data_IF_805762117009
#
_entry.id   IF_805762117009
#
_cell.length_a   1.000
_cell.length_b   1.000
_cell.length_c   1.000
_cell.angle_alpha   90.00
_cell.angle_beta   90.00
_cell.angle_gamma   90.00
#
_symmetry.space_group_name_H-M   'P 1'
#
loop_
_entity.id
_entity.type
_entity.pdbx_description
1 polymer ?
#
# COMPACT_ATOMS: atom_id res chain seq x y z
N UNK A 1 31.98 -5.63 -5.82
CA UNK A 1 30.85 -4.81 -4.57
C UNK A 1 29.80 -5.54 -3.39
N UNK A 2 30.69 -6.14 -2.70
CA UNK A 2 30.15 -6.70 -2.13
C UNK A 2 30.61 -6.48 -0.39
N UNK A 3 29.38 -5.71 -0.05
CA UNK A 3 29.26 -5.03 0.69
C UNK A 3 27.95 -5.76 1.91
N UNK A 4 28.06 -6.55 2.81
CA UNK A 4 27.03 -6.96 3.75
C UNK A 4 26.39 -5.93 4.13
N UNK A 5 27.47 -5.05 4.22
CA UNK A 5 26.87 -3.63 5.40
C UNK A 5 25.25 -3.33 4.42
N UNK A 6 25.44 -3.21 3.18
CA UNK A 6 23.47 -3.20 2.73
C UNK A 6 23.00 -3.98 2.74
N UNK A 7 23.02 -5.12 2.92
CA UNK A 7 22.13 -6.14 3.03
C UNK A 7 22.08 -6.40 4.75
N UNK A 8 22.33 -6.08 5.71
CA UNK A 8 22.30 -6.33 7.11
C UNK A 8 20.55 -5.97 7.28
N UNK A 9 20.15 -6.99 8.10
CA UNK A 9 18.40 -7.27 8.25
C UNK A 9 17.90 -5.90 9.22
N UNK A 10 19.16 -5.29 9.91
CA UNK A 10 18.63 -4.05 10.94
C UNK A 10 18.79 -3.18 9.97
N UNK A 11 18.87 -2.85 8.50
CA UNK A 11 19.15 -1.53 7.66
C UNK A 11 17.65 -1.45 6.64
N UNK A 12 17.32 -2.36 6.41
CA UNK A 12 16.11 -3.11 5.55
C UNK A 12 14.91 -2.56 6.86
N UNK A 13 13.67 -2.00 5.72
CA UNK A 13 12.55 -1.73 6.56
C UNK A 13 13.19 -0.39 7.97
N UNK A 14 14.43 0.34 7.61
CA UNK A 14 14.80 1.31 8.75
C UNK A 14 14.76 2.99 8.28
N UNK A 15 14.14 2.84 6.17
CA UNK A 15 14.20 4.32 5.89
C UNK A 15 12.98 4.91 5.85
N UNK A 16 12.53 5.56 6.22
CA UNK A 16 11.50 6.27 5.49
C UNK A 16 11.55 6.84 4.39
N UNK A 17 10.63 6.11 3.39
CA UNK A 17 10.18 6.51 2.17
C UNK A 17 10.17 7.68 1.95
N UNK A 18 10.86 8.27 0.49
CA UNK A 18 11.09 9.55 0.53
C UNK A 18 9.40 10.03 0.42
N UNK A 19 8.39 10.74 -0.10
CA UNK A 19 7.15 11.00 -0.80
C UNK A 19 6.74 10.16 -1.98
N UNK A 20 7.75 10.20 -3.38
CA UNK A 20 7.92 10.00 -4.79
C UNK A 20 7.46 8.26 -4.61
N UNK A 21 8.39 7.40 -3.67
CA UNK A 21 8.59 5.91 -3.38
C UNK A 21 7.29 5.67 -2.13
N UNK A 22 6.91 6.28 -1.95
CA UNK A 22 5.83 6.48 -1.22
C UNK A 22 4.64 6.33 -1.54
N UNK A 23 4.09 7.25 -3.08
CA UNK A 23 2.87 7.59 -3.45
C UNK A 23 3.17 6.61 -4.80
N UNK A 24 4.69 5.92 -5.08
CA UNK A 24 4.27 5.03 -6.48
C UNK A 24 4.59 3.32 -6.01
N UNK A 25 5.22 3.05 -5.14
CA UNK A 25 5.10 1.96 -4.68
C UNK A 25 3.76 1.27 -4.75
N UNK A 26 2.42 2.15 -4.47
CA UNK A 26 1.44 0.88 -4.50
C UNK A 26 0.92 0.51 -5.63
N UNK A 27 1.18 1.76 -6.36
CA UNK A 27 0.94 1.41 -8.32
C UNK A 27 1.57 -0.04 -8.63
N UNK A 28 2.77 -0.20 -7.92
CA UNK A 28 3.95 -1.32 -8.68
C UNK A 28 3.02 -2.29 -8.20
N UNK A 29 3.22 -2.10 -6.45
CA UNK A 29 3.26 -3.61 -5.69
C UNK A 29 1.32 -4.26 -6.18
N UNK A 30 0.73 -3.05 -6.42
CA UNK A 30 -0.70 -3.65 -6.68
C UNK A 30 -1.23 -3.92 -8.29
N UNK A 31 -0.08 -3.72 -8.87
CA UNK A 31 -0.05 -3.73 -10.57
C UNK A 31 -1.08 -3.09 -10.85
N UNK A 32 -1.42 -1.77 -10.31
CA UNK A 32 -3.06 -0.61 -10.33
C UNK A 32 -2.51 -0.59 -12.28
N UNK A 33 -3.36 -0.27 -12.64
CA UNK A 33 -3.62 0.13 -14.07
C UNK A 33 -3.68 1.69 -14.19
N UNK A 34 -2.53 1.80 -14.71
CA UNK A 34 -3.06 3.50 -15.32
C UNK A 34 -4.02 4.12 -16.58
N UNK A 35 -5.05 4.72 -16.83
CA UNK A 35 -5.87 4.34 -18.07
C UNK A 35 -5.29 4.62 -19.30
N UNK A 36 -5.86 4.14 -20.17
CA UNK A 36 -5.11 4.13 -21.55
C UNK A 36 -5.46 5.51 -22.35
N UNK A 37 -6.34 5.62 -21.94
CA UNK A 37 -6.93 7.42 -21.97
C UNK A 37 -5.83 8.39 -22.03
N UNK A 38 -4.81 9.10 -22.98
CA UNK A 38 -3.68 9.97 -22.97
C UNK A 38 -3.99 10.99 -21.97
N UNK A 39 -5.00 11.46 -22.06
CA UNK A 39 -5.31 13.05 -21.22
C UNK A 39 -5.66 12.71 -19.94
N UNK A 40 -6.53 11.61 -19.33
CA UNK A 40 -6.93 11.38 -18.55
C UNK A 40 -5.59 10.45 -17.36
N UNK A 41 -4.79 9.71 -18.44
CA UNK A 41 -3.70 9.81 -17.61
C UNK A 41 -2.58 10.63 -17.27
N UNK A 42 -2.64 11.50 -17.90
CA UNK A 42 -1.95 12.93 -17.62
C UNK A 42 -2.33 13.96 -16.57
N UNK A 43 -3.40 13.63 -16.81
CA UNK A 43 -4.25 14.02 -15.40
C UNK A 43 -3.80 13.66 -13.81
N UNK A 44 -4.08 11.95 -13.86
CA UNK A 44 -3.62 11.13 -13.04
C UNK A 44 -1.65 11.30 -12.54
N UNK A 45 -1.19 11.12 -13.75
CA UNK A 45 0.35 11.21 -12.98
C UNK A 45 0.47 12.97 -12.81
N UNK A 46 0.37 13.87 -13.06
CA UNK A 46 -0.25 15.02 -12.42
C UNK A 46 -0.61 15.19 -11.33
N UNK A 47 -1.56 14.83 -10.87
CA UNK A 47 -2.52 14.70 -9.62
C UNK A 47 -1.33 13.77 -8.79
N UNK A 48 -1.16 12.77 -9.11
CA UNK A 48 0.16 12.13 -8.15
C UNK A 48 1.32 12.76 -7.95
N UNK A 49 1.48 13.86 -8.71
CA UNK A 49 3.09 14.66 -8.82
C UNK A 49 2.17 15.51 -7.52
N UNK A 50 1.48 16.19 -7.48
CA UNK A 50 0.64 17.08 -6.47
C UNK A 50 0.43 16.72 -5.56
N UNK A 51 0.48 15.27 -5.24
CA UNK A 51 0.38 14.03 -3.50
C UNK A 51 2.27 14.45 -3.08
N UNK A 52 2.95 14.30 -4.32
CA UNK A 52 4.99 14.10 -3.83
C UNK A 52 4.62 15.67 -3.33
N UNK A 53 4.49 17.09 -3.84
CA UNK A 53 4.43 18.50 -3.53
C UNK A 53 4.19 18.47 -2.00
N UNK A 54 2.51 18.55 -2.13
CA UNK A 54 2.17 18.33 -0.58
C UNK A 54 3.14 17.78 0.48
N UNK A 55 3.72 16.39 0.20
CA UNK A 55 4.19 15.78 1.24
C UNK A 55 5.44 16.33 1.03
N UNK A 56 6.07 17.68 -0.09
CA UNK A 56 7.26 18.20 0.98
C UNK A 56 8.63 17.98 0.16
N UNK A 57 8.09 17.50 -1.19
CA UNK A 57 9.06 17.07 -2.56
C UNK A 57 8.53 17.11 -4.12
N UNK A 58 9.01 18.13 -4.28
CA UNK A 58 8.32 18.77 -5.76
C UNK A 58 10.01 18.31 -6.50
N UNK A 59 9.32 17.41 -7.29
CA UNK A 59 10.12 16.96 -8.64
C UNK A 59 10.76 18.06 -9.29
N UNK A 60 12.13 18.44 -9.55
CA UNK A 60 12.36 19.53 -10.92
C UNK A 60 12.16 21.11 -9.54
N UNK A 61 12.24 21.29 -8.58
CA UNK A 61 11.72 22.43 -7.95
C UNK A 61 12.58 22.03 -6.74
N UNK A 62 14.17 21.94 -6.46
CA UNK A 62 14.59 21.58 -5.45
C UNK A 62 14.79 23.35 -4.12
N UNK A 63 14.70 22.68 -3.33
CA UNK A 63 14.07 24.59 -2.43
C UNK A 63 15.81 25.19 -2.41
N UNK A 64 17.30 24.34 -2.81
CA UNK A 64 18.10 24.77 -2.54
C UNK A 64 19.17 24.02 -3.48
N UNK A 65 20.03 25.24 -3.80
CA UNK A 65 21.58 24.05 -4.71
C UNK A 65 22.21 22.72 -4.22
N UNK A 66 21.71 22.54 -2.66
CA UNK A 66 21.84 21.44 -2.66
C UNK A 66 20.76 20.50 -2.42
N UNK A 67 20.46 19.42 -3.28
CA UNK A 67 19.55 18.53 -3.29
C UNK A 67 18.45 18.72 -1.99
N UNK A 68 17.16 17.56 -2.16
CA UNK A 68 16.45 17.60 -1.02
C UNK A 68 16.98 17.40 0.51
N UNK A 69 16.03 18.27 1.16
CA UNK A 69 17.03 18.49 2.69
C UNK A 69 16.81 17.14 3.42
N UNK A 70 15.75 16.02 3.04
CA UNK A 70 15.98 14.36 3.26
C UNK A 70 17.21 13.80 3.14
N UNK A 71 17.86 14.06 2.04
CA UNK A 71 19.25 13.21 1.60
C UNK A 71 20.64 14.28 2.27
N UNK A 72 20.24 14.73 2.92
CA UNK A 72 21.58 15.70 3.17
C UNK A 72 21.81 16.33 4.88
N UNK A 73 20.74 16.85 5.20
CA UNK A 73 20.33 17.46 6.56
C UNK A 73 20.13 16.35 7.71
N UNK A 74 21.52 16.73 8.04
CA UNK A 74 21.49 16.28 9.89
C UNK A 74 20.88 16.87 10.60
N UNK A 75 20.74 16.27 12.29
CA UNK A 75 21.05 15.09 12.24
C UNK A 75 19.59 14.26 11.47
N UNK A 76 18.64 14.40 11.03
CA UNK A 76 17.58 13.49 10.94
C UNK A 76 17.37 12.79 9.40
N UNK A 77 18.05 13.38 8.20
CA UNK A 77 18.26 12.99 7.28
C UNK A 77 16.52 12.64 6.31
N UNK A 78 16.69 11.16 6.37
CA UNK A 78 15.23 10.56 5.29
C UNK A 78 14.24 10.66 6.50
N UNK A 79 14.28 11.15 7.60
CA UNK A 79 13.26 10.86 8.80
C UNK A 79 12.43 12.33 8.71
N UNK A 80 12.72 13.42 8.20
CA UNK A 80 12.54 14.96 7.50
C UNK A 80 11.60 14.62 6.56
N UNK A 81 11.28 13.07 6.08
CA UNK A 81 10.03 13.24 5.09
C UNK A 81 9.10 12.88 5.62
N UNK A 82 8.82 12.01 7.41
CA UNK A 82 8.02 11.87 7.86
C UNK A 82 7.76 13.00 9.04
N UNK A 83 6.93 13.99 9.13
CA UNK A 83 6.51 14.86 10.17
C UNK A 83 4.76 14.86 10.19
N UNK A 84 4.85 15.92 11.31
CA UNK A 84 2.79 16.17 11.62
C UNK A 84 2.18 16.80 10.71
N UNK A 85 2.98 17.47 9.57
CA UNK A 85 2.28 18.09 8.50
C UNK A 85 2.38 17.21 7.20
N UNK A 86 3.21 16.05 7.11
CA UNK A 86 3.37 15.16 6.05
C UNK A 86 2.21 14.29 6.18
N UNK A 87 2.69 13.38 7.52
CA UNK A 87 1.60 12.46 8.07
C UNK A 87 0.13 12.26 7.55
N UNK A 88 -0.62 13.12 8.37
CA UNK A 88 -1.96 13.19 7.99
C UNK A 88 -2.22 12.92 6.31
N UNK A 89 -1.47 13.64 5.45
CA UNK A 89 -1.64 13.70 3.46
C UNK A 89 -1.24 12.53 3.54
N UNK A 90 -0.26 11.95 4.22
CA UNK A 90 -0.03 9.97 3.37
C UNK A 90 -1.01 9.30 3.81
N UNK A 91 -1.71 9.70 5.10
CA UNK A 91 -2.86 8.91 5.64
C UNK A 91 -3.98 9.16 4.63
N UNK A 92 -4.42 10.10 4.53
CA UNK A 92 -5.21 10.85 3.41
C UNK A 92 -5.38 9.61 1.63
N UNK A 93 -4.09 10.07 1.34
CA UNK A 93 -3.70 9.10 0.27
C UNK A 93 -4.07 7.64 0.59
N UNK A 94 -3.45 7.09 1.14
CA UNK A 94 -3.55 5.53 1.68
C UNK A 94 -4.85 5.37 1.93
N UNK A 95 -5.55 5.85 2.43
CA UNK A 95 -7.36 5.76 2.88
C UNK A 95 -8.29 5.68 1.95
N UNK A 96 -7.83 6.46 1.11
CA UNK A 96 -8.11 6.57 -0.45
C UNK A 96 -7.95 5.86 -1.66
N UNK A 97 -6.80 5.62 -0.99
CA UNK A 97 -6.26 4.50 -2.45
C UNK A 97 -7.02 3.02 -2.07
N UNK A 98 -7.46 2.70 -0.75
CA UNK A 98 -7.77 1.64 0.05
C UNK A 98 -9.44 1.31 -0.40
N UNK A 99 -10.08 2.73 0.15
CA UNK A 99 -11.50 2.86 0.30
C UNK A 99 -12.41 3.34 -0.63
N UNK A 100 -11.90 4.67 -1.48
CA UNK A 100 -12.94 5.10 -2.19
C UNK A 100 -12.46 5.78 -3.63
N UNK A 101 -11.32 5.17 -3.71
CA UNK A 101 -10.19 6.02 -4.75
C UNK A 101 -9.55 6.99 -4.55
N UNK A 102 -8.49 7.68 -5.45
CA UNK A 102 -8.18 8.41 -5.24
C UNK A 102 -8.54 9.23 -7.05
N UNK A 103 -9.36 10.23 -6.40
CA UNK A 103 -10.13 10.84 -8.09
C UNK A 103 -9.35 11.71 -8.47
N UNK A 104 -9.00 11.47 -9.72
CA UNK A 104 -8.50 12.05 -10.91
C UNK A 104 -9.65 12.46 -12.39
N UNK A 105 -10.84 13.32 -11.89
CA UNK A 105 -11.65 13.59 -12.73
C UNK A 105 -12.50 12.96 -12.65
N UNK A 106 -13.47 12.22 -13.99
CA UNK A 106 -14.10 10.59 -14.25
C UNK A 106 -13.08 9.45 -13.47
N UNK A 107 -12.27 9.52 -13.59
CA UNK A 107 -11.33 8.18 -13.08
C UNK A 107 -10.88 8.38 -11.59
N UNK A 108 -11.01 7.10 -11.23
CA UNK A 108 -10.22 6.74 -9.59
C UNK A 108 -9.30 5.99 -9.24
N UNK A 109 -8.28 5.88 -8.78
CA UNK A 109 -7.37 5.21 -8.79
C UNK A 109 -7.95 4.23 -7.54
N UNK A 110 -8.18 3.31 -7.06
CA UNK A 110 -8.68 2.37 -6.18
C UNK A 110 -7.94 1.07 -6.67
N UNK A 111 -7.65 0.42 -5.23
CA UNK A 111 -6.65 -1.08 -5.28
C UNK A 111 -8.27 -1.47 -5.50
N UNK A 112 -8.07 -2.95 -5.86
CA UNK A 112 -8.83 -4.38 -5.40
C UNK A 112 -7.81 -5.41 -5.12
N UNK A 113 -8.05 -5.04 -3.76
CA UNK A 113 -7.42 -6.67 -2.94
C UNK A 113 -8.28 -7.77 -3.08
N UNK A 114 -9.12 -8.18 -4.41
CA UNK A 114 -9.26 -9.33 -4.76
C UNK A 114 -8.91 -10.32 -5.34
N UNK A 115 -8.66 -8.56 -6.90
CA UNK A 115 -7.33 -9.08 -7.82
C UNK A 115 -5.69 -9.57 -7.46
N UNK A 116 -5.79 -9.30 -5.74
CA UNK A 116 -4.51 -9.42 -5.58
C UNK A 116 -4.34 -10.51 -4.73
N UNK A 117 -5.48 -10.90 -4.17
CA UNK A 117 -5.56 -12.56 -3.44
C UNK A 117 -5.96 -13.43 -4.20
N UNK A 118 -6.63 -13.34 -5.53
CA UNK A 118 -6.46 -14.44 -6.47
C UNK A 118 -5.05 -14.55 -7.09
N UNK A 119 -3.89 -13.77 -6.72
CA UNK A 119 -2.74 -14.10 -7.28
C UNK A 119 -2.02 -14.95 -6.42
N UNK A 120 -2.79 -14.98 -5.20
CA UNK A 120 -1.94 -15.69 -3.93
C UNK A 120 -1.91 -17.20 -4.03
N UNK A 121 -1.29 -18.36 -3.29
CA UNK A 121 -1.27 -19.62 -3.67
C UNK A 121 -2.45 -20.02 -2.16
N UNK A 122 -3.68 -20.56 -2.75
CA UNK A 122 -4.90 -20.92 -1.69
C UNK A 122 -5.47 -19.95 -0.77
N UNK A 123 -5.79 -19.29 -2.02
CA UNK A 123 -6.46 -18.01 -0.86
C UNK A 123 -7.89 -18.15 0.16
N UNK A 124 -8.31 -19.13 0.06
CA UNK A 124 -9.16 -19.86 1.32
C UNK A 124 -8.99 -20.13 2.55
N UNK A 125 -7.44 -19.96 2.38
CA UNK A 125 -6.80 -20.74 3.67
C UNK A 125 -6.56 -18.87 4.01
N UNK A 126 -7.39 -18.69 4.93
CA UNK A 126 -6.57 -17.44 6.01
C UNK A 126 -5.36 -16.83 6.23
N UNK A 127 -4.49 -17.54 6.96
CA UNK A 127 -3.48 -17.67 7.14
C UNK A 127 -2.54 -17.75 6.44
N UNK A 128 -2.36 -18.29 5.48
CA UNK A 128 -1.55 -18.43 4.28
C UNK A 128 -2.02 -17.33 3.31
N UNK A 129 -2.96 -16.53 3.11
CA UNK A 129 -3.61 -15.46 2.55
C UNK A 129 -2.84 -14.11 3.70
N UNK A 130 -2.68 -13.87 4.72
CA UNK A 130 -2.24 -12.95 5.33
C UNK A 130 -0.73 -13.15 5.02
N UNK A 131 -0.14 -14.30 5.28
CA UNK A 131 1.50 -14.42 5.19
C UNK A 131 1.84 -14.15 4.11
N UNK A 132 1.33 -14.36 3.09
CA UNK A 132 1.79 -13.90 1.36
C UNK A 132 1.44 -12.42 1.48
N UNK A 133 0.47 -12.23 1.19
CA UNK A 133 0.09 -10.55 0.92
C UNK A 133 1.13 -9.23 2.35
N UNK A 134 1.42 -9.97 3.14
CA UNK A 134 2.50 -9.24 4.25
C UNK A 134 3.86 -9.12 3.54
N UNK A 135 3.93 -10.04 2.19
CA UNK A 135 5.46 -9.64 2.18
C UNK A 135 5.17 -8.71 0.89
N UNK A 136 3.78 -8.27 0.24
CA UNK A 136 3.75 -7.67 -0.70
C UNK A 136 3.86 -6.10 -0.39
N UNK A 137 3.01 -5.68 1.01
CA UNK A 137 3.51 -4.48 1.88
C UNK A 137 4.70 -4.59 2.07
N UNK A 138 5.93 -5.24 2.80
CA UNK A 138 6.24 -4.87 3.54
C UNK A 138 7.87 -5.23 2.90
N UNK A 139 8.68 -4.71 3.02
CA UNK A 139 10.44 -5.36 2.70
C UNK A 139 10.41 -6.47 3.75
N UNK A 140 10.24 -6.17 5.08
CA UNK A 140 10.57 -7.27 6.46
C UNK A 140 9.41 -7.91 6.27
N UNK A 141 9.30 -9.66 6.98
CA UNK A 141 7.82 -9.91 7.60
C UNK A 141 7.53 -9.29 8.74
N UNK A 142 6.10 -9.54 8.59
CA UNK A 142 5.55 -9.42 10.03
C UNK A 142 5.71 -10.01 11.29
N UNK A 143 5.73 -9.71 12.37
CA UNK A 143 5.84 -10.00 13.06
C UNK A 143 4.39 -11.29 13.48
N UNK A 144 4.45 -12.15 14.44
CA UNK A 144 3.65 -13.36 14.47
C UNK A 144 2.66 -12.78 15.32
N UNK A 145 2.36 -11.41 16.21
CA UNK A 145 1.16 -10.99 16.83
C UNK A 145 0.67 -10.09 15.91
N UNK A 146 1.40 -9.17 14.91
CA UNK A 146 0.79 -8.15 13.41
C UNK A 146 0.23 -9.15 13.07
N UNK A 147 0.89 -10.31 12.23
CA UNK A 147 -0.16 -11.49 11.44
C UNK A 147 -1.31 -11.99 12.33
N UNK A 148 -1.46 -11.88 13.29
CA UNK A 148 -2.56 -12.59 14.46
C UNK A 148 -3.63 -11.42 14.17
N UNK A 149 -3.05 -10.10 14.77
CA UNK A 149 -4.32 -8.49 14.30
C UNK A 149 -4.67 -8.79 13.03
N UNK A 150 -3.83 -8.74 12.25
CA UNK A 150 -4.49 -9.02 10.27
C UNK A 150 -5.55 -9.94 9.79
N UNK A 151 -5.13 -11.48 10.87
CA UNK A 151 -5.92 -12.26 10.56
C UNK A 151 -7.70 -12.01 11.58
N UNK A 152 -7.16 -11.49 12.68
CA UNK A 152 -8.15 -11.13 13.18
C UNK A 152 -9.38 -9.95 12.87
N UNK A 153 -8.56 -8.95 11.79
CA UNK A 153 -8.95 -8.13 10.92
C UNK A 153 -9.91 -9.09 9.48
N UNK A 154 -9.13 -9.94 9.27
CA UNK A 154 -10.06 -10.15 7.79
C UNK A 154 -11.04 -11.04 8.09
N UNK A 155 -11.40 -11.82 9.75
CA UNK A 155 -11.85 -12.49 10.15
C UNK A 155 -13.48 -11.58 10.74
N UNK A 156 -13.34 -10.67 11.35
CA UNK A 156 -13.83 -10.20 11.96
C UNK A 156 -14.71 -11.04 13.18
N UNK A 157 -15.82 -10.86 12.88
CA UNK A 157 -17.12 -11.86 13.49
C UNK A 157 -16.89 -13.13 13.07
N UNK A 158 -16.51 -13.48 11.74
CA UNK A 158 -16.37 -14.75 10.99
C UNK A 158 -15.52 -16.59 11.68
N UNK A 159 -15.79 -17.00 11.55
CA UNK A 159 -14.67 -18.34 11.80
C UNK A 159 -13.77 -18.35 10.37
N UNK A 160 -12.87 -18.94 10.64
CA UNK A 160 -12.02 -19.86 9.64
C UNK A 160 -12.32 -20.32 8.43
N UNK A 161 -13.43 -21.31 8.71
CA UNK A 161 -14.17 -21.67 7.91
C UNK A 161 -15.13 -21.13 6.92
N UNK A 162 -16.21 -20.15 7.90
CA UNK A 162 -17.20 -19.02 6.97
C UNK A 162 -15.99 -18.03 5.68
N UNK A 163 -14.56 -17.99 6.44
CA UNK A 163 -13.77 -16.91 5.53
C UNK A 163 -13.41 -18.40 4.17
N UNK A 164 -13.02 -19.29 4.06
CA UNK A 164 -12.70 -20.33 3.07
C UNK A 164 -14.12 -20.27 2.44
N UNK A 165 -15.46 -20.79 3.18
CA UNK A 165 -16.53 -20.85 1.84
C UNK A 165 -17.01 -19.88 1.53
N UNK A 166 -17.07 -18.51 2.36
CA UNK A 166 -17.37 -17.22 1.29
C UNK A 166 -16.64 -17.14 0.00
N UNK A 167 -14.85 -17.58 0.15
CA UNK A 167 -13.92 -17.80 -0.80
C UNK A 167 -14.46 -18.33 -1.76
N UNK A 168 -14.48 -19.60 -1.46
CA UNK A 168 -14.88 -20.55 -2.02
C UNK A 168 -16.32 -20.85 -3.36
N UNK A 169 -17.79 -19.80 -2.48
CA UNK A 169 -18.72 -19.47 -2.93
C UNK A 169 -18.33 -18.11 -4.27
N UNK A 170 -17.44 -17.38 -3.98
CA UNK A 170 -16.96 -16.16 -5.02
C UNK A 170 -16.27 -17.10 -6.16
N UNK A 171 -15.73 -17.92 -5.95
CA UNK A 171 -14.79 -18.87 -6.74
C UNK A 171 -15.82 -19.20 -8.02
N UNK A 172 -16.62 -20.03 -7.26
CA UNK A 172 -17.81 -21.04 -8.20
C UNK A 172 -18.29 -19.90 -9.03
N UNK A 173 -19.09 -18.40 -8.77
CA UNK A 173 -19.68 -17.64 -9.11
C UNK A 173 -19.14 -16.20 -9.24
N UNK A 174 -18.20 -15.46 -9.85
CA UNK A 174 -17.35 -14.52 -9.88
C UNK A 174 -17.62 -13.31 -10.22
N UNK A 175 -19.03 -13.26 -11.24
CA UNK A 175 -19.41 -12.36 -11.77
C UNK A 175 -20.94 -11.68 -11.00
N UNK A 176 -21.03 -12.51 -9.75
CA UNK A 176 -21.98 -12.25 -8.92
C UNK A 176 -21.20 -11.42 -7.93
N UNK A 177 -21.95 -9.57 -8.15
CA UNK A 177 -21.37 -8.74 -7.49
C UNK A 177 -21.41 -8.98 -5.68
N UNK A 178 -22.74 -9.94 -5.43
CA UNK A 178 -22.97 -10.10 -3.95
C UNK A 178 -22.19 -10.81 -3.30
N UNK A 179 -21.73 -11.67 -4.22
CA UNK A 179 -20.52 -12.65 -3.49
C UNK A 179 -19.21 -12.02 -3.87
N UNK A 180 -18.47 -11.35 -4.57
CA UNK A 180 -17.55 -10.72 -4.84
C UNK A 180 -17.09 -9.39 -3.63
N UNK A 181 -18.65 -8.73 -3.31
CA UNK A 181 -18.64 -7.89 -2.04
C UNK A 181 -18.50 -8.13 -1.00
N UNK A 182 -18.73 -9.85 -0.80
CA UNK A 182 -19.00 -10.13 0.52
C UNK A 182 -17.08 -10.41 0.95
N UNK A 183 -16.73 -11.21 0.00
CA UNK A 183 -14.57 -11.39 0.39
C UNK A 183 -14.13 -9.64 -0.12
N UNK A 184 -14.64 -9.22 -0.50
CA UNK A 184 -13.64 -7.57 -1.25
C UNK A 184 -13.77 -6.99 0.09
N UNK A 185 -15.33 -6.82 0.66
CA UNK A 185 -15.38 -5.66 2.13
C UNK A 185 -14.20 -6.35 3.17
N UNK A 186 -13.90 -7.61 3.43
CA UNK A 186 -13.05 -8.15 4.17
C UNK A 186 -11.92 -7.88 4.08
N UNK A 187 -10.96 -8.44 2.86
CA UNK A 187 -10.21 -7.76 2.02
C UNK A 187 -9.80 -6.20 2.16
N UNK A 188 -10.29 -5.63 1.99
CA UNK A 188 -10.36 -4.30 1.99
C UNK A 188 -9.93 -3.65 3.29
N UNK A 189 -10.60 -3.91 4.68
CA UNK A 189 -10.44 -3.98 6.09
C UNK A 189 -9.00 -4.74 6.16
N UNK A 190 -8.17 -5.14 5.45
CA UNK A 190 -6.91 -5.47 5.74
C UNK A 190 -5.71 -4.83 5.10
N UNK A 191 -6.32 -4.81 3.75
CA UNK A 191 -5.36 -3.98 2.96
C UNK A 191 -5.21 -2.22 3.63
N UNK A 192 -6.45 -1.88 3.96
CA UNK A 192 -6.78 -0.16 4.69
C UNK A 192 -5.95 -0.37 6.21
N UNK A 193 -5.99 -1.40 6.93
CA UNK A 193 -5.39 -1.65 8.33
C UNK A 193 -3.96 -1.63 7.69
N UNK A 194 -3.06 -2.64 6.64
CA UNK A 194 -1.76 -2.41 6.35
C UNK A 194 -1.42 -1.29 5.97
N UNK A 195 -1.66 -0.56 5.12
CA UNK A 195 -1.39 0.73 4.49
C UNK A 195 -1.31 1.95 5.54
N UNK A 196 -1.80 1.27 6.78
CA UNK A 196 -2.29 2.31 8.01
C UNK A 196 -1.13 2.21 8.74
N UNK A 197 -0.35 1.19 8.89
CA UNK A 197 1.19 0.33 9.47
C UNK A 197 2.05 0.88 9.60
N UNK A 198 2.99 1.19 10.62
CA UNK A 198 4.01 2.03 10.10
C UNK A 198 5.17 1.61 9.52
N UNK A 199 5.34 0.07 9.16
CA UNK A 199 5.88 -0.66 8.07
C UNK A 199 5.93 -0.63 6.54
N UNK A 200 4.44 0.51 6.21
CA UNK A 200 3.99 0.43 4.67
C UNK A 200 5.04 1.94 4.91
N UNK A 201 5.43 2.67 5.32
CA UNK A 201 5.72 4.16 5.17
C UNK A 201 7.31 3.93 5.45
N UNK A 202 7.75 2.49 5.25
CA UNK A 202 9.20 2.61 5.43
C UNK A 202 9.75 1.49 4.06
N UNK A 203 11.18 2.13 3.80
CA UNK A 203 11.65 1.27 2.73
C UNK A 203 12.98 -0.25 3.10
#
# INVERSE_FOLDING_TARGET
MTSEHFYDTCRVGGLVKNPIDFIMTPLNAFSLGLPEDAVVKDRALGGLYGFTNVQQMALFQAPSVCRMAGFYKAPLYNKLWLNSFTLPSRKLYTDALSNTGVPFGNYRLLVDPVLIAEKCDNPEDAEKLISQVSILFSPMDYATNQKTVLLEVLLGTDTRQQWTNKWNTYVADPTNTTKKQAVLVKLRSVFTYMMRMPEFHLS
#
